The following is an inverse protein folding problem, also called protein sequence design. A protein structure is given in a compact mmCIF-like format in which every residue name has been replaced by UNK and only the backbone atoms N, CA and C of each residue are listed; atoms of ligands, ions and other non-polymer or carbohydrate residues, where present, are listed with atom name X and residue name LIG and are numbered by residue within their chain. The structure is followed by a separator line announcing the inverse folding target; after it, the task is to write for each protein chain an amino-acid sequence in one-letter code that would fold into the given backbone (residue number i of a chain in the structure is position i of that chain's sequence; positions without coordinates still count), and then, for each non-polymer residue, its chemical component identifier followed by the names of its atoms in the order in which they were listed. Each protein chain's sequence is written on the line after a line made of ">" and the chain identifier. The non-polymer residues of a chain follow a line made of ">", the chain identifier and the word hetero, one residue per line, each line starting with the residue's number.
data_IF_638693796665
#
_entry.id   IF_638693796665
#
_cell.length_a   1.000
_cell.length_b   1.000
_cell.length_c   1.000
_cell.angle_alpha   90.00
_cell.angle_beta   90.00
_cell.angle_gamma   90.00
#
_symmetry.space_group_name_H-M   'P 1'
#
loop_
_entity.id
_entity.type
_entity.pdbx_description
1 polymer ?
#
# COMPACT_ATOMS: atom_id res chain seq x y z
N UNK A 1 -6.89 -1.92 4.77
CA UNK A 1 -6.36 -3.53 4.32
C UNK A 1 -4.96 -2.60 3.57
N UNK A 2 -5.51 -2.17 2.39
CA UNK A 2 -4.82 -1.84 1.20
C UNK A 2 -3.22 -0.87 2.06
N UNK A 3 -3.30 -0.04 2.27
CA UNK A 3 -2.37 1.10 2.86
C UNK A 3 -2.00 0.36 4.27
N UNK A 4 -2.72 -0.36 5.25
CA UNK A 4 -2.22 -1.11 6.61
C UNK A 4 -1.27 -2.22 5.88
N UNK A 5 -1.14 -2.71 4.46
CA UNK A 5 -0.31 -4.12 4.64
C UNK A 5 0.96 -3.16 3.99
N UNK A 6 0.89 -2.26 3.29
CA UNK A 6 2.37 -1.34 3.53
C UNK A 6 2.78 -0.75 4.66
N UNK A 7 1.82 -0.49 5.77
CA UNK A 7 2.60 0.08 6.50
C UNK A 7 2.92 -0.48 7.61
N UNK A 8 2.30 -2.31 8.33
CA UNK A 8 3.31 -3.18 8.45
C UNK A 8 4.35 -3.21 8.25
N UNK A 9 4.86 -3.04 7.28
CA UNK A 9 6.24 -2.83 7.09
C UNK A 9 7.01 -1.49 6.76
N UNK A 10 6.39 -0.55 6.36
CA UNK A 10 6.97 0.74 6.14
C UNK A 10 6.87 1.40 7.64
N UNK A 11 6.47 1.19 8.62
CA UNK A 11 6.81 1.90 10.09
C UNK A 11 7.40 1.33 10.74
N UNK A 12 8.44 0.30 10.07
CA UNK A 12 9.24 -0.61 10.86
C UNK A 12 10.91 -0.46 9.26
N UNK A 13 10.45 0.23 8.84
CA UNK A 13 11.25 0.52 7.59
C UNK A 13 12.74 0.74 8.01
N UNK A 14 13.25 1.85 8.78
CA UNK A 14 14.24 1.98 9.73
C UNK A 14 14.91 0.70 10.24
N UNK A 15 14.41 0.42 11.44
CA UNK A 15 14.85 -0.78 11.87
C UNK A 15 15.42 -1.72 11.44
N UNK A 16 14.34 -2.37 9.98
CA UNK A 16 14.73 -3.27 9.19
C UNK A 16 16.14 -3.25 8.69
N UNK A 17 15.81 -1.56 7.38
CA UNK A 17 17.63 -1.63 6.82
C UNK A 17 18.34 -1.43 8.17
N UNK A 18 18.69 -1.01 9.05
CA UNK A 18 20.00 -1.04 9.93
C UNK A 18 19.98 -2.40 10.65
N UNK A 19 19.02 -3.72 11.26
CA UNK A 19 18.55 -4.19 12.09
C UNK A 19 19.37 -5.37 11.19
N UNK A 20 18.44 -5.61 9.62
CA UNK A 20 18.29 -6.82 9.30
C UNK A 20 19.49 -6.59 7.61
N UNK A 21 19.58 -5.51 7.16
CA UNK A 21 20.19 -5.12 6.08
C UNK A 21 22.09 -4.43 6.60
N UNK A 22 21.88 -4.40 7.93
CA UNK A 22 23.45 -4.01 9.05
C UNK A 22 23.39 -2.39 8.16
N UNK A 23 22.62 -1.77 7.95
CA UNK A 23 23.12 -0.32 6.82
C UNK A 23 23.45 0.57 8.25
N UNK A 24 24.33 1.35 8.04
CA UNK A 24 24.83 2.65 8.86
C UNK A 24 23.35 3.75 8.90
N UNK A 25 23.18 4.46 9.67
CA UNK A 25 22.23 5.48 9.49
C UNK A 25 22.15 6.35 8.45
N UNK A 26 23.29 6.57 7.91
CA UNK A 26 23.39 7.73 6.74
C UNK A 26 23.08 7.05 5.38
N UNK A 27 23.24 5.57 5.75
CA UNK A 27 22.70 4.76 4.50
C UNK A 27 21.32 4.72 4.37
N UNK A 28 20.68 3.99 5.45
CA UNK A 28 19.14 3.99 6.04
C UNK A 28 18.45 5.69 5.50
N UNK A 29 19.44 6.48 6.10
CA UNK A 29 18.11 7.83 5.81
C UNK A 29 18.55 7.75 4.09
N UNK A 30 19.43 7.95 3.58
CA UNK A 30 19.78 7.90 2.22
C UNK A 30 19.18 7.18 1.41
N UNK A 31 18.37 6.14 1.79
CA UNK A 31 17.79 5.06 0.92
C UNK A 31 16.26 5.16 1.74
N UNK A 32 15.92 5.89 2.54
CA UNK A 32 14.08 6.85 2.83
C UNK A 32 14.24 8.14 2.06
N UNK A 33 15.33 8.81 1.56
CA UNK A 33 15.10 9.88 1.01
C UNK A 33 14.84 8.98 -0.90
N UNK A 34 15.01 7.88 -1.27
CA UNK A 34 14.99 7.54 -2.40
C UNK A 34 14.19 6.87 -2.42
N UNK A 35 13.33 6.10 -1.23
CA UNK A 35 12.34 5.75 -1.20
C UNK A 35 11.00 6.99 -1.31
N UNK A 36 10.92 8.24 -0.56
CA UNK A 36 10.40 9.06 -0.77
C UNK A 36 10.33 9.91 -2.44
N UNK A 37 11.08 10.09 -3.43
CA UNK A 37 12.10 9.16 -4.68
C UNK A 37 10.45 9.11 -5.44
N UNK A 38 10.30 7.71 -5.18
CA UNK A 38 9.55 6.77 -5.55
C UNK A 38 8.24 6.76 -5.49
N UNK A 39 8.00 7.22 -4.19
CA UNK A 39 6.68 7.34 -4.05
C UNK A 39 6.26 8.80 -4.69
N UNK A 40 6.44 9.51 -5.02
CA UNK A 40 6.05 10.66 -5.86
C UNK A 40 6.10 10.59 -7.30
N UNK A 41 6.48 9.36 -7.72
CA UNK A 41 6.83 8.96 -9.08
C UNK A 41 5.30 7.97 -9.39
N UNK A 42 5.32 7.28 -7.83
CA UNK A 42 4.12 6.53 -7.57
C UNK A 42 3.09 7.00 -7.56
N UNK A 43 2.86 8.27 -7.74
CA UNK A 43 1.51 9.26 -6.99
C UNK A 43 0.90 9.80 -8.63
N UNK A 44 2.38 9.97 -9.80
CA UNK A 44 2.43 10.47 -10.79
C UNK A 44 1.36 9.22 -11.74
N UNK A 45 2.25 8.08 -11.82
CA UNK A 45 1.89 7.10 -12.35
C UNK A 45 0.82 6.18 -11.88
N UNK A 46 -0.04 6.54 -10.79
CA UNK A 46 -1.35 6.29 -10.57
C UNK A 46 -2.06 6.60 -11.31
N UNK A 47 -2.12 8.06 -11.40
CA UNK A 47 -3.08 9.09 -12.09
C UNK A 47 -3.25 8.92 -13.30
N UNK A 48 -1.93 8.10 -14.00
CA UNK A 48 -2.36 7.66 -15.84
C UNK A 48 -2.82 6.26 -15.50
N UNK A 49 -2.33 5.75 -14.68
CA UNK A 49 -2.70 3.67 -14.52
C UNK A 49 -4.33 4.19 -14.33
N UNK A 50 -4.92 5.18 -13.18
CA UNK A 50 -6.07 5.02 -13.00
C UNK A 50 -7.09 5.43 -14.26
N UNK A 51 -6.32 6.33 -15.20
CA UNK A 51 -6.92 7.03 -15.76
C UNK A 51 -7.45 5.90 -17.20
N UNK A 52 -6.62 4.91 -16.95
CA UNK A 52 -6.50 4.15 -18.40
C UNK A 52 -7.20 2.91 -18.04
N UNK A 53 -7.45 2.43 -16.69
CA UNK A 53 -7.37 1.03 -16.46
C UNK A 53 -8.83 0.91 -15.13
N UNK A 54 -8.88 2.19 -14.22
CA UNK A 54 -9.97 2.58 -13.31
C UNK A 54 -9.60 1.28 -12.13
N UNK A 55 -10.24 1.51 -11.13
CA UNK A 55 -10.49 0.32 -10.19
C UNK A 55 -10.04 -1.23 -10.11
N UNK A 56 -9.79 -1.58 -11.55
CA UNK A 56 -9.15 -2.90 -11.65
C UNK A 56 -7.30 -3.24 -11.74
N UNK A 57 -6.61 -1.76 -11.87
CA UNK A 57 -5.55 -1.64 -11.34
C UNK A 57 -5.21 -1.82 -9.80
N UNK A 58 -6.33 -1.69 -9.44
CA UNK A 58 -5.88 -1.91 -7.66
C UNK A 58 -5.85 -3.78 -7.44
N UNK A 59 -6.34 -4.59 -8.35
CA UNK A 59 -6.27 -5.84 -8.55
C UNK A 59 -4.65 -6.28 -8.75
N UNK A 60 -4.23 -6.16 -9.38
CA UNK A 60 -2.38 -6.05 -10.16
C UNK A 60 -1.53 -5.91 -8.91
N UNK A 61 -2.17 -4.21 -9.03
CA UNK A 61 -1.72 -3.30 -7.63
C UNK A 61 -1.13 -4.41 -6.24
N UNK A 62 -2.33 -4.65 -5.99
CA UNK A 62 -2.17 -5.61 -4.53
C UNK A 62 -1.75 -6.64 -4.95
N UNK A 63 -1.49 -7.92 -6.27
CA UNK A 63 -1.35 -8.97 -5.87
C UNK A 63 0.69 -8.92 -5.59
N UNK A 64 0.99 -7.36 -6.83
CA UNK A 64 2.14 -6.65 -7.27
C UNK A 64 2.45 -6.46 -5.55
N UNK A 65 1.94 -5.62 -4.73
CA UNK A 65 2.26 -5.97 -3.66
C UNK A 65 2.60 -7.08 -2.45
N UNK A 66 1.95 -7.74 -2.41
CA UNK A 66 1.37 -8.76 -1.70
C UNK A 66 3.04 -10.01 -2.45
N UNK A 67 3.46 -9.72 -3.75
CA UNK A 67 4.41 -10.46 -4.11
C UNK A 67 5.64 -9.80 -3.71
N UNK A 68 6.02 -8.61 -3.61
CA UNK A 68 7.05 -7.22 -2.41
C UNK A 68 7.06 -7.58 -1.49
N UNK A 69 6.14 -7.56 -0.91
CA UNK A 69 6.39 -8.28 0.65
C UNK A 69 6.74 -9.53 0.83
N UNK A 70 6.10 -10.34 0.36
CA UNK A 70 6.76 -12.15 0.39
C UNK A 70 8.27 -11.99 0.20
N UNK A 71 8.20 -11.00 -1.37
CA UNK A 71 9.61 -11.11 -1.39
C UNK A 71 11.13 -10.96 -0.68
N UNK A 72 10.19 -9.75 0.11
CA UNK A 72 11.28 -9.48 1.38
C UNK A 72 11.42 -9.89 2.16
N UNK A 73 10.36 -10.82 3.05
CA UNK A 73 9.97 -12.04 3.42
C UNK A 73 11.67 -13.23 3.19
N UNK A 74 11.13 -13.88 2.07
CA UNK A 74 11.88 -14.75 0.97
C UNK A 74 13.30 -14.10 1.25
N UNK A 75 13.58 -13.04 0.88
CA UNK A 75 15.39 -12.79 0.58
C UNK A 75 15.86 -12.29 1.85
N UNK A 76 15.27 -12.30 3.18
CA UNK A 76 15.98 -12.34 4.65
C UNK A 76 17.08 -11.00 4.64
N UNK A 77 18.37 -11.36 4.50
CA UNK A 77 19.35 -9.68 4.85
C UNK A 77 19.93 -9.82 3.16
N UNK A 78 20.16 -10.20 2.45
CA UNK A 78 20.67 -10.36 1.08
C UNK A 78 20.44 -8.39 0.36
N UNK A 79 21.03 -7.61 1.11
CA UNK A 79 20.64 -5.80 0.60
C UNK A 79 20.45 -5.78 -0.71
N UNK A 80 21.20 -6.43 -1.66
CA UNK A 80 20.33 -5.87 -3.21
C UNK A 80 19.16 -6.56 -3.34
N UNK A 81 18.87 -7.50 -3.08
CA UNK A 81 17.44 -7.90 -3.03
C UNK A 81 16.26 -7.27 -2.63
N UNK A 82 16.75 -7.01 -1.01
CA UNK A 82 15.92 -6.27 -0.35
C UNK A 82 15.62 -4.67 -0.70
N UNK A 83 16.57 -4.29 -1.17
CA UNK A 83 16.10 -2.96 -1.73
C UNK A 83 15.30 -2.68 -3.13
N UNK A 84 15.55 -3.81 -3.98
CA UNK A 84 14.44 -3.66 -4.97
C UNK A 84 12.95 -3.88 -4.61
N UNK A 85 13.00 -4.63 -3.60
CA UNK A 85 11.18 -5.08 -2.94
C UNK A 85 10.70 -3.52 -2.69
N UNK A 86 11.99 -3.11 -1.63
CA UNK A 86 11.56 -2.00 -0.79
C UNK A 86 11.37 -0.89 -1.69
N UNK A 87 11.88 -0.48 -2.73
CA UNK A 87 11.68 0.48 -3.39
C UNK A 87 10.79 0.21 -4.76
N UNK A 88 10.10 -0.92 -5.23
CA UNK A 88 8.62 -2.13 -5.85
C UNK A 88 7.75 -1.45 -4.59
N UNK A 89 7.86 -1.78 -3.59
CA UNK A 89 6.88 -1.32 -2.37
C UNK A 89 6.65 0.45 -2.65
N UNK A 90 7.55 1.35 -2.65
CA UNK A 90 7.85 2.44 -2.75
C UNK A 90 7.07 3.22 -3.82
N UNK A 91 6.85 2.12 -5.22
CA UNK A 91 6.78 2.44 -6.14
C UNK A 91 4.94 1.85 -6.43
N UNK A 92 4.59 1.01 -5.61
CA UNK A 92 2.86 0.65 -5.62
C UNK A 92 2.42 1.10 -4.24
N UNK A 93 2.82 2.20 -3.62
CA UNK A 93 2.71 2.37 -2.35
C UNK A 93 1.36 3.92 -2.30
N UNK A 94 0.89 4.40 -3.33
CA UNK A 94 0.13 5.50 -4.03
C UNK A 94 -0.44 4.83 -4.87
N UNK A 95 -0.33 3.88 -5.98
CA UNK A 95 -1.32 3.65 -6.92
C UNK A 95 -2.22 3.41 -6.77
N UNK A 96 -2.78 3.02 -5.39
CA UNK A 96 -4.08 2.75 -5.21
C UNK A 96 -4.76 3.87 -4.51
N UNK A 97 -4.42 4.94 -4.26
CA UNK A 97 -4.81 5.80 -3.73
C UNK A 97 -5.83 6.75 -4.79
N UNK A 98 -5.31 6.90 -5.45
CA UNK A 98 -5.54 7.69 -7.13
C UNK A 98 -7.31 6.70 -7.38
N UNK A 99 -6.77 5.60 -7.47
CA UNK A 99 -8.14 4.78 -8.26
C UNK A 99 -9.00 5.23 -6.97
N UNK A 100 -9.09 4.85 -5.35
CA UNK A 100 -9.68 5.09 -4.25
C UNK A 100 -10.07 6.20 -4.58
N UNK A 101 -9.81 7.51 -3.88
CA UNK A 101 -10.33 8.85 -4.16
C UNK A 101 -11.18 9.27 -5.42
N UNK A 102 -10.80 8.69 -6.54
CA UNK A 102 -11.43 9.25 -7.95
C UNK A 102 -12.99 8.14 -7.80
N UNK A 103 -12.88 7.19 -7.44
CA UNK A 103 -13.81 6.16 -7.73
C UNK A 103 -14.63 6.40 -5.98
N UNK A 104 -14.60 7.52 -5.36
CA UNK A 104 -15.33 8.18 -4.42
C UNK A 104 -15.66 9.41 -4.55
N UNK A 105 -15.55 10.30 -5.71
CA UNK A 105 -15.65 11.31 -5.88
C UNK A 105 -16.41 10.97 -7.29
N UNK A 106 -16.28 9.88 -7.75
CA UNK A 106 -17.32 9.55 -9.44
C UNK A 106 -18.49 8.82 -8.58
N UNK A 107 -18.31 8.46 -7.30
CA UNK A 107 -19.98 7.70 -6.67
C UNK A 107 -20.51 9.40 -6.54
N UNK A 108 -20.22 9.88 -5.34
CA UNK A 108 -20.31 11.48 -4.79
C UNK A 108 -21.24 12.01 -6.16
N UNK A 109 -20.44 12.70 -6.66
CA UNK A 109 -21.04 13.13 -8.29
C UNK A 109 -22.08 12.32 -8.97
N UNK A 110 -22.09 11.34 -8.68
CA UNK A 110 -23.47 10.55 -9.42
C UNK A 110 -24.64 10.47 -8.64
N UNK A 111 -24.33 10.47 -7.37
CA UNK A 111 -25.33 9.90 -6.40
C UNK A 111 -25.77 10.86 -5.61
N UNK A 112 -24.87 11.16 -5.11
CA UNK A 112 -24.95 12.69 -3.80
C UNK A 112 -24.55 13.86 -4.21
N UNK A 113 -24.33 14.87 -4.89
CA UNK A 113 -23.94 15.80 -5.35
C UNK A 113 -23.28 16.67 -4.71
N UNK A 114 -24.75 17.35 -3.59
CA UNK A 114 -24.28 17.77 -1.90
C UNK A 114 -23.09 17.41 -0.98
N UNK A 115 -22.62 16.05 -1.18
CA UNK A 115 -21.73 15.04 -0.71
C UNK A 115 -20.34 15.30 -1.41
N UNK A 116 -19.66 16.33 -2.02
CA UNK A 116 -18.94 16.17 -3.09
C UNK A 116 -17.72 16.50 -1.68
N UNK A 117 -17.67 17.30 -0.82
CA UNK A 117 -16.91 17.32 0.24
C UNK A 117 -16.30 16.49 1.22
N UNK A 118 -17.97 15.78 1.58
CA UNK A 118 -17.17 14.60 2.67
C UNK A 118 -16.81 13.49 1.87
N UNK A 119 -16.79 13.42 0.55
CA UNK A 119 -16.05 12.22 -0.67
C UNK A 119 -15.24 12.21 -0.29
N UNK A 120 -14.28 13.49 -1.03
CA UNK A 120 -13.29 13.70 -0.63
C UNK A 120 -12.40 13.78 0.46
N UNK A 121 -12.82 13.52 1.97
CA UNK A 121 -12.65 13.47 2.88
C UNK A 121 -12.53 12.14 3.81
N UNK A 122 -13.39 11.15 2.92
CA UNK A 122 -13.01 9.68 3.36
C UNK A 122 -12.50 9.30 3.10
N UNK A 123 -11.61 9.03 1.74
CA UNK A 123 -10.38 8.12 1.22
C UNK A 123 -9.23 9.15 2.51
N UNK A 124 -8.52 10.05 2.87
CA UNK A 124 -7.86 10.57 3.69
C UNK A 124 -8.18 10.11 4.97
N UNK A 125 -9.54 9.78 5.96
CA UNK A 125 -10.11 9.07 6.61
C UNK A 125 -9.35 7.96 6.91
N UNK A 126 -9.85 7.37 5.83
CA UNK A 126 -9.77 5.49 5.45
C UNK A 126 -8.46 5.20 5.87
N UNK A 127 -7.31 6.09 4.89
CA UNK A 127 -5.39 5.86 4.77
C UNK A 127 -5.26 5.97 6.36
N UNK A 128 -5.58 6.82 6.97
CA UNK A 128 -4.92 7.30 8.69
C UNK A 128 -5.22 6.24 9.91
N UNK A 129 -6.93 5.37 9.51
CA UNK A 129 -7.23 4.41 10.16
C UNK A 129 -6.39 3.20 9.14
N UNK A 130 -6.00 3.15 8.17
CA UNK A 130 -5.18 1.88 7.62
C UNK A 130 -3.63 2.07 8.29
N UNK A 131 -3.25 3.60 8.12
CA UNK A 131 -1.79 3.53 8.47
C UNK A 131 -1.58 3.00 10.00
N UNK A 132 -2.53 3.50 10.93
CA UNK A 132 -2.66 3.44 12.38
C UNK A 132 -2.52 1.97 12.50
N UNK A 133 -3.69 1.30 12.16
CA UNK A 133 -3.78 -0.03 12.23
C UNK A 133 -2.93 -1.05 11.87
N UNK A 134 -2.27 -0.51 10.77
CA UNK A 134 -0.81 -1.15 10.18
C UNK A 134 0.47 -1.61 10.58
N UNK A 135 0.78 -0.19 11.23
CA UNK A 135 1.74 -0.15 12.14
C UNK A 135 1.50 -0.52 13.54
N UNK A 136 0.78 -0.49 14.02
CA UNK A 136 0.00 -1.13 15.24
C UNK A 136 0.14 -2.79 15.24
N UNK A 137 0.15 -3.33 14.12
CA UNK A 137 0.07 -4.72 13.65
C UNK A 137 1.39 -5.21 13.54
N UNK A 138 2.37 -4.26 12.54
CA UNK A 138 3.46 -4.36 12.58
C UNK A 138 4.06 -4.46 14.36
N UNK A 139 3.66 -3.57 15.25
CA UNK A 139 4.63 -3.83 16.51
C UNK A 139 4.49 -5.11 16.80
N UNK A 140 3.06 -5.16 16.85
CA UNK A 140 2.65 -6.54 17.69
C UNK A 140 3.82 -7.94 16.86
N UNK A 141 3.79 -7.73 14.99
CA UNK A 141 4.61 -8.44 15.03
C UNK A 141 6.28 -8.59 15.26
N UNK A 142 6.67 -7.48 15.02
CA UNK A 142 8.11 -7.08 15.12
C UNK A 142 8.86 -7.25 16.72
N UNK A 143 7.66 -6.83 17.99
CA UNK A 143 7.52 -7.70 19.63
C UNK A 143 7.84 -9.42 19.28
N UNK A 144 6.77 -9.82 19.04
CA UNK A 144 6.47 -11.33 19.42
C UNK A 144 7.27 -12.02 18.31
N UNK A 145 7.27 -12.34 17.25
CA UNK A 145 7.68 -12.84 16.67
C UNK A 145 9.27 -11.95 15.58
N UNK A 146 9.63 -10.76 15.52
CA UNK A 146 10.93 -10.43 14.61
C UNK A 146 10.15 -9.43 13.76
N UNK A 147 11.27 -8.44 13.36
CA UNK A 147 10.85 -7.74 12.31
C UNK A 147 11.28 -8.63 10.94
N UNK A 148 11.68 -9.73 10.81
CA UNK A 148 11.99 -10.21 9.32
C UNK A 148 10.28 -10.71 9.25
N UNK A 149 9.29 -10.90 9.29
CA UNK A 149 8.12 -11.68 9.61
C UNK A 149 7.25 -10.39 9.26
N UNK A 150 7.27 -8.57 9.32
CA UNK A 150 6.20 -7.63 9.16
C UNK A 150 6.38 -7.89 7.76
N UNK A 151 6.57 -8.48 6.74
CA UNK A 151 6.59 -8.55 5.06
C UNK A 151 5.68 -9.50 4.76
N UNK A 152 5.98 -10.73 5.77
CA UNK A 152 4.73 -12.14 5.53
C UNK A 152 3.05 -11.34 6.00
N UNK A 153 3.23 -11.14 7.26
CA UNK A 153 1.67 -10.21 7.37
C UNK A 153 1.55 -9.38 6.86
N UNK A 154 2.18 -8.46 6.37
CA UNK A 154 1.66 -7.16 5.32
C UNK A 154 1.15 -7.95 3.84
N UNK A 155 1.99 -8.56 3.77
CA UNK A 155 1.57 -9.53 2.54
C UNK A 155 -0.14 -10.40 2.50
N UNK A 156 -0.29 -10.53 3.79
CA UNK A 156 -1.99 -11.52 3.90
C UNK A 156 -2.77 -10.21 3.93
N UNK A 157 -2.15 -9.35 4.56
CA UNK A 157 -2.94 -7.76 4.43
C UNK A 157 -3.23 -7.32 3.15
N UNK A 158 -2.17 -7.15 2.03
CA UNK A 158 -2.62 -7.03 0.67
C UNK A 158 -3.53 -8.11 -0.23
N UNK A 159 -3.51 -9.48 0.26
CA UNK A 159 -4.32 -10.57 -0.01
C UNK A 159 -5.93 -10.23 0.18
N UNK A 160 -5.84 -9.69 1.56
CA UNK A 160 -7.23 -9.36 1.83
C UNK A 160 -7.93 -8.16 1.36
N UNK A 161 -6.70 -7.05 1.32
CA UNK A 161 -7.71 -5.81 0.22
C UNK A 161 -7.76 -6.47 -1.35
N UNK A 162 -7.22 -7.56 -1.70
CA UNK A 162 -7.68 -7.63 -3.01
C UNK A 162 -8.76 -8.61 -3.38
N UNK A 163 -8.70 -9.67 -2.65
CA UNK A 163 -10.31 -10.35 -2.02
C UNK A 163 -11.32 -8.87 -1.79
N UNK A 164 -11.28 -8.24 -1.09
CA UNK A 164 -12.23 -7.16 -0.73
C UNK A 164 -12.67 -6.22 -2.00
N UNK A 165 -11.29 -6.03 -3.00
CA UNK A 165 -11.49 -5.57 -4.02
C UNK A 165 -12.31 -5.90 -5.43
N UNK A 166 -12.15 -7.49 -5.30
CA UNK A 166 -12.65 -7.93 -6.15
C UNK A 166 -14.20 -8.39 -5.47
N UNK A 167 -14.76 -8.46 -4.28
CA UNK A 167 -16.29 -8.02 -4.23
C UNK A 167 -16.58 -6.98 -4.51
N UNK A 168 -16.28 -5.93 -4.41
CA UNK A 168 -16.46 -4.25 -4.35
C UNK A 168 -16.85 -4.14 -6.10
N UNK A 169 -15.81 -4.88 -7.11
CA UNK A 169 -16.06 -4.55 -8.32
C UNK A 169 -17.07 -5.51 -8.66
N UNK A 170 -17.56 -6.62 -8.14
CA UNK A 170 -18.55 -7.17 -8.64
C UNK A 170 -20.17 -6.73 -8.03
N UNK A 171 -19.62 -6.28 -6.98
CA UNK A 171 -20.88 -5.81 -6.32
C UNK A 171 -21.20 -4.29 -7.35
N UNK A 172 -20.72 -3.34 -7.84
CA UNK A 172 -20.92 -2.36 -8.82
C UNK A 172 -21.31 -3.02 -10.02
N UNK A 173 -20.65 -4.03 -10.37
CA UNK A 173 -21.08 -4.38 -11.96
C UNK A 173 -23.02 -5.26 -11.63
N UNK A 174 -22.86 -5.30 -10.71
CA UNK A 174 -24.13 -6.06 -10.43
C UNK A 174 -25.26 -4.95 -10.07
N UNK A 175 -25.26 -3.82 -9.44
CA UNK A 175 -26.08 -2.70 -9.54
C UNK A 175 -26.24 -1.86 -10.46
N UNK A 176 -25.00 -2.24 -11.75
CA UNK A 176 -25.30 -1.05 -13.16
C UNK A 176 -26.22 -1.69 -14.10
N UNK A 177 -26.71 -3.28 -14.09
CA UNK A 177 -27.64 -4.11 -14.77
C UNK A 177 -29.05 -4.51 -13.97
N UNK A 178 -29.23 -3.63 -12.72
CA UNK A 178 -30.41 -3.26 -12.31
C UNK A 178 -30.74 -1.84 -12.72
#
# INVERSE_FOLDING_TARGET
>A
FGVGSVYVFYGYVTPYLEQVLGMGTVEASTTLMAYGVFCLISNILGGWIDARFGMKALLVTFVLQAAALLGLFAVGGTMPLALVFVFSLALLMYLFSVSCITHFMDVARSRHPKSMVLASSVEPMAFNVGISFGTAVGGAVVSSVGIAYVGAVGAVFSLVAWALTLVTIKLARWERKR
#
